data_IF_643441081944
#
_entry.id   IF_643441081944
#
_cell.length_a   1.000
_cell.length_b   1.000
_cell.length_c   1.000
_cell.angle_alpha   90.00
_cell.angle_beta   90.00
_cell.angle_gamma   90.00
#
_symmetry.space_group_name_H-M   'P 1'
#
loop_
_entity.id
_entity.type
_entity.pdbx_description
1 polymer ?
#
# COMPACT_ATOMS: atom_id res chain seq x y z
N UNK A 1 6.80 19.50 18.62
CA UNK A 1 6.12 19.51 17.18
C UNK A 1 4.80 18.64 17.01
N UNK A 2 3.30 18.60 17.49
CA UNK A 2 2.66 17.96 17.28
C UNK A 2 2.38 17.18 15.98
N UNK A 3 1.51 15.90 16.41
CA UNK A 3 1.60 15.17 15.17
C UNK A 3 0.94 15.50 14.24
N UNK A 4 0.13 16.15 14.06
CA UNK A 4 -1.14 17.11 12.58
C UNK A 4 0.11 17.59 12.27
N UNK A 5 0.74 18.66 12.84
CA UNK A 5 1.84 20.07 12.40
C UNK A 5 2.59 19.12 11.68
N UNK A 6 3.96 17.75 12.00
CA UNK A 6 4.35 17.24 11.65
C UNK A 6 4.36 16.60 10.59
N UNK A 7 2.84 15.97 10.80
CA UNK A 7 2.10 15.16 9.09
C UNK A 7 1.91 16.28 8.38
N UNK A 8 1.72 17.44 8.71
CA UNK A 8 1.52 18.62 7.19
C UNK A 8 2.72 19.27 6.70
N UNK A 9 3.66 19.14 7.36
CA UNK A 9 4.96 19.19 6.88
C UNK A 9 5.49 18.42 6.31
N UNK A 10 4.82 16.70 6.26
CA UNK A 10 5.98 15.78 5.87
C UNK A 10 4.66 15.92 4.01
N UNK A 11 3.47 16.09 4.05
CA UNK A 11 2.59 16.37 3.42
C UNK A 11 3.22 17.53 2.20
N UNK A 12 3.28 18.82 2.58
CA UNK A 12 4.43 19.65 2.08
C UNK A 12 5.30 19.14 0.98
N UNK A 13 6.28 18.82 1.77
CA UNK A 13 7.76 18.33 1.84
C UNK A 13 7.67 17.28 0.33
N UNK A 14 6.36 16.15 0.52
CA UNK A 14 6.41 14.77 -0.35
C UNK A 14 6.11 15.81 -1.83
N UNK A 15 5.18 16.47 -1.67
CA UNK A 15 4.23 17.33 -2.67
C UNK A 15 5.81 18.27 -3.50
N UNK A 16 6.65 19.22 -2.39
CA UNK A 16 7.50 19.60 -3.14
C UNK A 16 8.53 18.75 -3.91
N UNK A 17 8.69 17.79 -3.57
CA UNK A 17 9.61 16.18 -4.48
C UNK A 17 8.87 16.37 -5.79
N UNK A 18 7.76 16.47 -5.97
CA UNK A 18 6.43 16.43 -6.86
C UNK A 18 6.21 14.87 -7.08
N UNK A 19 5.77 14.40 -5.85
CA UNK A 19 4.63 13.55 -5.73
C UNK A 19 3.33 14.02 -5.10
N UNK A 20 3.04 15.00 -5.81
CA UNK A 20 1.47 15.46 -5.49
C UNK A 20 0.61 14.12 -6.09
N UNK A 21 0.68 13.93 -7.70
CA UNK A 21 -0.15 13.22 -8.04
C UNK A 21 -0.50 12.11 -7.79
N UNK A 22 0.80 11.49 -7.10
CA UNK A 22 0.45 9.73 -6.34
C UNK A 22 -0.27 10.28 -5.89
N UNK A 23 -0.13 11.30 -4.63
CA UNK A 23 -1.02 11.56 -3.17
C UNK A 23 -2.35 11.34 -3.52
N UNK A 24 -2.45 12.23 -5.24
CA UNK A 24 -3.79 12.58 -5.47
C UNK A 24 -4.49 10.91 -5.73
N UNK A 25 -3.77 10.14 -6.60
CA UNK A 25 -4.28 8.75 -7.12
C UNK A 25 -4.65 8.22 -5.98
N UNK A 26 -4.11 8.23 -4.89
CA UNK A 26 -4.27 7.55 -3.32
C UNK A 26 -5.88 8.07 -2.67
N UNK A 27 -6.22 9.21 -3.06
CA UNK A 27 -7.11 10.15 -3.02
C UNK A 27 -8.26 9.73 -3.86
N UNK A 28 -8.32 9.83 -4.89
CA UNK A 28 -9.23 9.14 -5.99
C UNK A 28 -9.67 7.65 -6.03
N UNK A 29 -8.83 7.02 -5.54
CA UNK A 29 -8.67 5.45 -5.82
C UNK A 29 -10.06 4.57 -5.04
N UNK A 30 -11.01 4.09 -5.45
CA UNK A 30 -11.80 3.90 -5.13
C UNK A 30 -12.42 1.86 -5.06
N UNK A 31 -11.93 1.10 -3.78
CA UNK A 31 -12.17 -0.23 -4.71
C UNK A 31 -13.27 -0.83 -5.59
N UNK A 32 -14.90 -0.06 -5.59
CA UNK A 32 -15.88 0.11 -6.40
C UNK A 32 -15.42 0.08 -7.90
N UNK A 33 -14.50 0.78 -8.39
CA UNK A 33 -14.06 1.60 -9.58
C UNK A 33 -13.01 0.20 -10.46
N UNK A 34 -12.33 -0.14 -9.13
CA UNK A 34 -11.18 -1.41 -9.52
C UNK A 34 -11.70 -2.25 -10.19
N UNK A 35 -11.31 -2.30 -11.93
CA UNK A 35 -10.95 -3.31 -12.26
C UNK A 35 -10.30 -5.12 -12.19
N UNK A 36 -10.77 -6.18 -13.07
CA UNK A 36 -9.93 -7.27 -12.74
C UNK A 36 -8.07 -7.55 -13.17
N UNK A 37 -8.31 -6.67 -13.98
CA UNK A 37 -6.49 -5.86 -14.43
C UNK A 37 -6.02 -5.19 -13.71
N UNK A 38 -6.52 -3.97 -13.19
CA UNK A 38 -6.03 -3.07 -12.12
C UNK A 38 -5.78 -4.15 -10.72
N UNK A 39 -6.56 -4.64 -10.06
CA UNK A 39 -6.62 -5.86 -9.49
C UNK A 39 -5.13 -6.92 -9.50
N UNK A 40 -5.40 -7.46 -10.80
CA UNK A 40 -3.94 -8.31 -10.76
C UNK A 40 -2.82 -7.56 -11.03
N UNK A 41 -2.30 -6.27 -12.12
CA UNK A 41 -1.39 -5.70 -11.65
C UNK A 41 -1.09 -5.28 -9.84
N UNK A 42 -2.09 -4.93 -9.51
CA UNK A 42 -1.53 -4.42 -7.80
C UNK A 42 -1.11 -5.46 -7.15
N UNK A 43 -1.96 -7.06 -7.41
CA UNK A 43 -1.28 -7.74 -6.85
C UNK A 43 -0.15 -8.54 -7.28
N UNK A 44 0.63 -8.45 -8.45
CA UNK A 44 1.53 -8.46 -9.12
C UNK A 44 3.21 -7.68 -8.32
N UNK A 45 2.38 -6.34 -8.38
CA UNK A 45 3.39 -5.24 -7.74
C UNK A 45 4.05 -5.50 -5.99
N UNK A 46 2.65 -5.63 -5.63
CA UNK A 46 2.93 -6.17 -3.54
C UNK A 46 3.34 -7.61 -3.64
N UNK A 47 3.45 -8.04 -4.66
CA UNK A 47 3.82 -10.04 -4.57
C UNK A 47 5.81 -9.98 -4.71
N UNK A 48 6.31 -8.64 -5.89
CA UNK A 48 7.29 -7.82 -6.51
C UNK A 48 7.61 -7.47 -5.25
N UNK A 49 7.25 -6.76 -4.52
CA UNK A 49 7.93 -5.77 -3.28
C UNK A 49 7.58 -6.98 -2.38
N UNK A 50 7.50 -7.90 -2.58
CA UNK A 50 7.19 -8.66 -0.66
C UNK A 50 8.87 -9.20 -0.26
N UNK A 51 9.39 -8.63 0.51
CA UNK A 51 11.02 -8.97 0.51
C UNK A 51 11.63 -8.74 -0.29
N UNK A 52 11.51 -7.29 -1.11
CA UNK A 52 12.34 -6.82 -1.85
C UNK A 52 12.44 -5.10 -1.72
N UNK A 53 13.60 -4.79 -2.13
CA UNK A 53 13.97 -3.37 -1.68
C UNK A 53 12.99 -2.40 -3.31
N UNK A 54 12.36 -1.76 -2.86
CA UNK A 54 11.61 -0.85 -3.80
C UNK A 54 12.16 -0.50 -4.92
N UNK A 55 13.10 -0.20 -4.86
CA UNK A 55 13.72 0.21 -6.39
C UNK A 55 13.89 -0.73 -7.46
N UNK A 56 14.13 -2.30 -6.67
CA UNK A 56 14.22 -3.48 -7.58
C UNK A 56 13.53 -4.07 -8.05
N UNK A 57 12.24 -3.91 -7.22
CA UNK A 57 10.83 -4.25 -7.79
C UNK A 57 10.08 -3.62 -8.66
N UNK A 58 10.39 -2.07 -8.26
CA UNK A 58 9.98 -1.20 -9.74
C UNK A 58 10.77 -1.87 -11.26
N UNK A 59 12.14 -1.88 -10.86
CA UNK A 59 12.66 -1.76 -12.37
C UNK A 59 12.28 -3.66 -12.80
N UNK A 60 11.57 -4.35 -12.04
CA UNK A 60 11.38 -5.44 -12.84
C UNK A 60 9.87 -5.32 -13.48
N UNK A 61 8.92 -4.50 -12.43
CA UNK A 61 8.17 -3.68 -13.13
C UNK A 61 7.27 -3.11 -14.31
N UNK A 62 8.47 -2.70 -14.22
CA UNK A 62 8.54 -1.50 -15.68
C UNK A 62 8.71 -2.51 -16.70
N UNK A 63 8.85 -4.05 -16.52
CA UNK A 63 8.48 -4.92 -17.80
C UNK A 63 6.97 -5.34 -17.48
N UNK A 64 6.18 -5.15 -16.95
CA UNK A 64 4.96 -5.67 -16.88
C UNK A 64 4.04 -5.34 -18.47
N UNK A 65 3.60 -6.35 -18.74
CA UNK A 65 3.55 -7.91 -18.15
C UNK A 65 4.29 -8.86 -18.24
N UNK A 66 5.48 -8.28 -19.14
CA UNK A 66 5.91 -9.28 -19.80
C UNK A 66 7.17 -9.66 -18.59
N UNK A 67 6.99 -9.97 -17.58
CA UNK A 67 8.25 -9.71 -16.30
C UNK A 67 8.77 -11.12 -16.03
N UNK A 68 10.43 -10.83 -15.84
CA UNK A 68 11.18 -12.51 -15.53
C UNK A 68 11.61 -12.58 -14.03
N UNK A 69 10.94 -13.35 -13.83
CA UNK A 69 10.42 -13.81 -11.72
C UNK A 69 12.07 -15.00 -11.67
N UNK A 70 13.18 -14.95 -11.33
CA UNK A 70 13.30 -16.15 -11.12
C UNK A 70 12.92 -16.86 -9.21
N UNK A 71 12.53 -16.23 -8.71
CA UNK A 71 11.85 -16.72 -7.86
C UNK A 71 10.54 -17.43 -7.66
N UNK A 72 10.56 -18.91 -7.22
CA UNK A 72 9.88 -19.90 -8.16
C UNK A 72 8.46 -19.78 -7.46
N UNK A 73 8.43 -19.36 -5.86
CA UNK A 73 7.19 -18.93 -4.75
C UNK A 73 6.36 -17.56 -6.00
N UNK A 74 6.96 -16.69 -5.60
CA UNK A 74 6.59 -15.25 -6.72
C UNK A 74 6.22 -15.88 -7.97
N UNK A 75 6.54 -16.62 -9.08
CA UNK A 75 6.14 -17.10 -9.87
C UNK A 75 5.07 -17.53 -9.83
N UNK A 76 4.95 -18.68 -9.33
CA UNK A 76 3.60 -19.54 -9.12
C UNK A 76 2.49 -18.62 -8.71
N UNK A 77 2.81 -18.04 -7.91
CA UNK A 77 1.46 -16.92 -7.31
C UNK A 77 1.10 -16.19 -8.50
N UNK A 78 2.09 -15.20 -9.29
CA UNK A 78 1.49 -14.34 -10.70
C UNK A 78 1.03 -15.30 -11.40
N UNK A 79 1.66 -16.61 -12.39
CA UNK A 79 0.98 -17.11 -12.97
C UNK A 79 -0.26 -17.89 -12.46
N UNK A 80 -0.99 -18.01 -11.47
CA UNK A 80 -2.00 -18.57 -10.99
C UNK A 80 -3.11 -17.32 -10.87
N UNK A 81 -2.58 -16.16 -10.34
CA UNK A 81 -3.23 -15.01 -10.18
C UNK A 81 -3.63 -13.93 -12.27
N UNK A 82 -2.62 -14.94 -13.03
CA UNK A 82 -3.53 -14.67 -14.23
C UNK A 82 -4.14 -15.24 -14.70
N UNK A 83 -4.64 -16.42 -14.30
CA UNK A 83 -5.37 -17.50 -14.12
C UNK A 83 -7.04 -17.10 -13.27
N UNK A 84 -6.90 -16.39 -12.08
CA UNK A 84 -7.80 -16.54 -11.28
C UNK A 84 -8.32 -14.94 -11.08
N UNK A 85 -7.83 -13.88 -11.55
CA UNK A 85 -7.42 -12.57 -10.82
C UNK A 85 -9.04 -12.09 -10.85
N UNK A 86 -9.85 -12.54 -11.88
CA UNK A 86 -11.35 -12.01 -11.84
C UNK A 86 -11.91 -12.57 -10.87
N UNK A 87 -12.11 -14.07 -10.80
CA UNK A 87 -13.06 -15.08 -9.51
C UNK A 87 -12.16 -14.26 -8.38
N UNK A 88 -11.17 -14.15 -8.35
CA UNK A 88 -10.62 -13.09 -7.07
C UNK A 88 -10.99 -12.05 -6.37
N UNK A 89 -11.21 -11.42 -7.97
CA UNK A 89 -12.10 -10.00 -7.19
C UNK A 89 -13.59 -10.02 -6.87
N UNK A 90 -14.32 -11.03 -7.98
CA UNK A 90 -15.43 -11.43 -8.02
C UNK A 90 -15.83 -11.77 -6.38
N UNK A 91 -15.31 -12.67 -5.71
CA UNK A 91 -15.04 -12.95 -4.35
C UNK A 91 -14.92 -11.72 -3.59
N UNK A 92 -14.14 -10.90 -3.35
CA UNK A 92 -13.42 -9.96 -3.01
C UNK A 92 -14.48 -9.04 -2.76
N UNK A 93 -15.59 -8.23 -4.18
CA UNK A 93 -16.56 -7.88 -4.55
C UNK A 93 -18.02 -8.65 -3.62
N UNK A 94 -17.67 -9.76 -3.35
CA UNK A 94 -19.04 -10.20 -2.15
C UNK A 94 -18.54 -10.22 -0.78
N UNK A 95 -17.55 -9.61 -0.28
CA UNK A 95 -17.16 -9.60 0.93
C UNK A 95 -17.75 -8.36 1.25
N UNK A 96 -18.38 -7.83 2.61
CA UNK A 96 -19.10 -6.50 2.96
C UNK A 96 -18.12 -5.66 3.82
N UNK A 97 -17.33 -6.19 4.55
CA UNK A 97 -16.66 -5.38 5.36
C UNK A 97 -15.04 -5.20 5.24
N UNK A 98 -14.43 -4.38 5.21
CA UNK A 98 -13.16 -3.98 5.09
C UNK A 98 -11.69 -5.00 5.31
N UNK A 99 -12.39 -5.27 6.77
CA UNK A 99 -11.71 -6.05 7.55
C UNK A 99 -11.63 -7.68 6.94
N UNK A 100 -12.77 -8.16 6.87
CA UNK A 100 -13.03 -9.44 6.25
C UNK A 100 -12.13 -9.02 4.61
N UNK A 101 -12.39 -8.08 4.14
CA UNK A 101 -11.97 -8.25 2.53
C UNK A 101 -10.22 -8.22 2.73
N UNK A 102 -9.54 -7.67 3.65
CA UNK A 102 -8.20 -7.93 3.89
C UNK A 102 -7.68 -9.30 4.59
N UNK A 103 -8.98 -9.63 5.54
CA UNK A 103 -8.33 -11.27 5.43
C UNK A 103 -8.93 -12.27 4.33
N UNK A 104 -9.48 -12.20 3.34
CA UNK A 104 -9.49 -12.69 2.26
C UNK A 104 -7.84 -12.71 1.48
N UNK A 105 -7.85 -11.47 1.22
CA UNK A 105 -6.66 -10.78 0.84
C UNK A 105 -5.07 -11.11 1.31
N UNK A 106 -5.11 -11.60 2.69
CA UNK A 106 -4.14 -12.22 3.43
C UNK A 106 -3.94 -13.92 3.08
N UNK A 107 -5.37 -14.46 2.36
CA UNK A 107 -5.36 -15.97 2.15
C UNK A 107 -4.85 -15.88 0.88
N UNK A 108 -4.58 -15.19 -0.21
CA UNK A 108 -4.74 -15.09 -1.36
C UNK A 108 -3.05 -15.93 -1.52
N UNK A 109 -2.24 -16.61 -2.74
CA UNK A 109 -0.86 -16.93 -2.92
C UNK A 109 0.03 -15.74 -2.53
N UNK A 110 1.23 -15.85 -1.63
CA UNK A 110 2.27 -14.76 -1.39
C UNK A 110 1.62 -13.82 -0.70
N UNK A 111 0.83 -13.40 -0.10
CA UNK A 111 0.17 -12.32 0.66
C UNK A 111 0.46 -13.16 1.57
N UNK A 112 1.00 -12.11 2.51
CA UNK A 112 1.14 -12.75 4.37
C UNK A 112 0.56 -11.23 5.09
N UNK A 113 0.69 -10.92 6.45
CA UNK A 113 -0.22 -10.17 7.09
C UNK A 113 0.23 -8.42 6.97
N UNK A 114 1.22 -8.64 6.21
CA UNK A 114 1.47 -6.86 5.94
C UNK A 114 1.46 -6.79 4.53
N UNK A 115 1.47 -7.74 3.59
CA UNK A 115 1.00 -7.47 2.40
C UNK A 115 -0.19 -7.14 2.12
N UNK A 116 -1.15 -8.10 2.89
CA UNK A 116 -2.54 -7.86 2.80
C UNK A 116 -2.54 -6.51 2.99
N UNK A 117 -2.33 -5.54 3.30
CA UNK A 117 -2.84 -4.36 3.73
C UNK A 117 -2.29 -3.55 2.76
N UNK A 118 -0.94 -3.57 2.09
CA UNK A 118 -0.12 -3.03 0.99
C UNK A 118 -1.04 -3.66 -0.59
N UNK A 119 -1.97 -4.31 -0.57
CA UNK A 119 -2.72 -4.70 -1.57
C UNK A 119 -3.87 -4.33 -1.41
N UNK A 120 -4.85 -3.87 0.29
CA UNK A 120 -6.12 -3.53 -0.05
C UNK A 120 -6.34 -2.01 -0.23
N UNK A 121 -5.04 -1.39 0.26
CA UNK A 121 -4.66 0.09 -0.03
C UNK A 121 -4.44 0.78 -1.69
N UNK A 122 -3.80 -0.14 -2.19
CA UNK A 122 -3.28 -0.34 -3.84
C UNK A 122 -4.79 -0.38 -4.34
N UNK A 123 -5.92 -0.70 -4.28
CA UNK A 123 -6.75 -0.71 -4.66
C UNK A 123 -8.27 -0.09 -3.98
N UNK A 124 -7.85 0.94 -2.99
CA UNK A 124 -8.67 1.86 -2.48
C UNK A 124 -9.86 1.21 -1.05
N UNK A 125 -9.34 -0.42 -0.67
CA UNK A 125 -9.92 0.10 0.95
C UNK A 125 -9.10 0.72 1.63
N UNK A 126 -9.47 1.22 2.36
CA UNK A 126 -9.20 2.43 3.63
C UNK A 126 -8.20 1.78 4.73
N UNK A 127 -6.59 1.14 4.45
CA UNK A 127 -5.88 0.82 5.38
C UNK A 127 -4.50 0.92 5.44
N UNK A 128 -4.25 0.58 6.16
CA UNK A 128 -2.34 1.24 6.40
C UNK A 128 -1.43 0.11 6.62
N UNK A 129 -0.76 0.10 6.15
CA UNK A 129 0.46 -0.91 6.05
C UNK A 129 1.53 -0.84 7.77
N UNK A 130 0.66 -1.52 8.58
CA UNK A 130 1.90 -1.79 9.81
C UNK A 130 3.46 -2.07 9.53
N UNK A 131 4.03 -1.15 8.89
CA UNK A 131 5.71 -1.46 8.32
C UNK A 131 6.41 -0.62 9.31
N UNK A 132 7.73 -0.57 9.23
CA UNK A 132 9.13 -0.41 9.88
C UNK A 132 8.77 1.32 9.78
N UNK A 133 8.54 1.86 8.99
CA UNK A 133 8.48 3.43 8.51
C UNK A 133 7.41 3.96 9.58
N UNK A 134 6.08 3.29 9.61
CA UNK A 134 4.96 4.01 10.10
C UNK A 134 5.04 3.72 11.89
N UNK A 135 5.98 2.60 12.00
CA UNK A 135 6.30 1.84 13.31
C UNK A 135 7.03 2.92 13.88
N UNK A 136 8.50 3.75 13.18
CA UNK A 136 9.44 4.59 13.79
C UNK A 136 8.35 5.88 13.88
N UNK A 137 7.28 6.25 12.96
CA UNK A 137 6.40 7.60 13.37
C UNK A 137 6.00 7.35 14.40
N UNK A 138 5.29 6.27 14.67
CA UNK A 138 4.27 5.86 15.99
C UNK A 138 4.83 6.06 17.26
N UNK A 139 6.12 5.61 17.20
CA UNK A 139 6.80 5.64 18.32
C UNK A 139 8.03 7.06 18.51
N UNK A 140 8.08 7.86 17.36
CA UNK A 140 8.07 9.38 17.98
C UNK A 140 7.10 9.93 18.57
N UNK A 141 5.87 9.58 18.27
CA UNK A 141 5.04 10.22 18.84
C UNK A 141 4.04 9.43 20.23
N UNK A 142 4.46 8.40 20.45
CA UNK A 142 4.05 7.90 21.57
C UNK A 142 3.22 6.81 21.54
N UNK A 143 2.60 6.01 20.34
CA UNK A 143 1.20 5.84 20.26
C UNK A 143 2.01 4.05 20.06
N UNK A 144 1.01 3.72 20.67
CA UNK A 144 1.25 1.77 20.76
C UNK A 144 1.47 1.07 19.49
N UNK A 145 0.44 1.29 18.22
CA UNK A 145 0.47 0.67 17.09
C UNK A 145 0.24 2.27 16.07
N UNK A 146 0.46 1.99 14.59
CA UNK A 146 0.79 2.75 13.40
C UNK A 146 -0.62 3.05 13.47
N UNK A 147 -1.61 2.28 13.41
CA UNK A 147 -3.22 2.72 13.43
C UNK A 147 -3.97 3.41 14.14
N UNK A 148 -3.47 3.62 15.62
CA UNK A 148 -3.76 4.46 15.97
C UNK A 148 -3.49 6.12 16.13
N UNK A 149 -1.75 6.42 15.76
CA UNK A 149 -1.38 7.51 15.03
C UNK A 149 -1.89 7.68 13.90
N UNK A 150 -2.42 6.75 12.94
CA UNK A 150 -3.24 7.44 11.55
C UNK A 150 -4.56 7.62 11.97
N UNK A 151 -5.27 7.09 12.42
CA UNK A 151 -6.70 7.44 13.15
C UNK A 151 -6.42 9.01 13.60
N UNK A 152 -5.84 9.28 14.31
CA UNK A 152 -5.62 10.52 14.90
C UNK A 152 -4.97 12.13 13.80
N UNK A 153 -4.11 11.60 12.89
CA UNK A 153 -4.19 12.19 11.67
C UNK A 153 -5.39 12.49 11.01
N UNK A 154 -6.12 10.89 10.66
CA UNK A 154 -7.15 11.05 9.83
C UNK A 154 -8.23 12.25 10.48
N UNK A 155 -8.71 12.28 12.06
CA UNK A 155 -9.61 13.17 12.46
C UNK A 155 -8.79 14.26 12.68
N UNK A 156 -8.21 14.65 12.36
CA UNK A 156 -7.24 15.77 12.75
C UNK A 156 -7.52 16.48 11.06
N UNK A 157 -7.47 15.88 10.12
CA UNK A 157 -7.03 16.02 8.55
C UNK A 157 -8.34 15.68 7.55
N UNK A 158 -9.08 15.08 8.21
CA UNK A 158 -9.69 14.57 7.28
C UNK A 158 -9.51 13.62 5.92
N UNK A 159 -8.07 13.21 6.32
CA UNK A 159 -7.62 12.13 4.94
C UNK A 159 -7.63 10.51 5.18
N UNK A 160 -7.81 10.30 3.81
CA UNK A 160 -7.88 8.83 4.01
C UNK A 160 -6.62 7.98 4.85
N UNK A 161 -7.11 6.71 5.52
CA UNK A 161 -5.66 6.11 5.57
C UNK A 161 -4.57 5.58 4.79
N UNK A 162 -5.12 5.46 3.54
CA UNK A 162 -4.55 5.05 2.55
C UNK A 162 -3.24 6.39 1.87
N UNK A 163 -3.88 7.56 2.10
CA UNK A 163 -3.48 8.99 2.04
C UNK A 163 -1.95 9.20 2.86
N UNK A 164 -2.53 8.83 4.37
CA UNK A 164 -1.73 9.16 5.43
C UNK A 164 -0.59 7.95 5.00
N UNK A 165 -0.47 7.05 4.69
CA UNK A 165 0.22 5.59 4.03
C UNK A 165 1.54 6.33 3.56
N UNK A 166 1.01 6.71 2.15
CA UNK A 166 2.21 7.18 1.35
C UNK A 166 2.61 8.17 1.34
N UNK A 167 2.13 9.28 2.38
CA UNK A 167 2.56 10.84 2.53
C UNK A 167 4.17 10.15 3.43
N UNK A 168 3.26 9.60 4.49
CA UNK A 168 4.49 8.96 5.75
C UNK A 168 5.72 7.94 4.94
N UNK A 169 5.49 7.05 4.18
CA UNK A 169 6.34 6.19 3.60
C UNK A 169 7.20 6.61 2.69
N UNK A 170 6.49 8.25 1.53
CA UNK A 170 7.55 8.91 1.16
C UNK A 170 8.33 9.78 1.10
N UNK A 171 7.95 10.32 2.92
CA UNK A 171 8.55 11.42 3.25
C UNK A 171 10.09 10.31 4.31
N UNK A 172 9.52 9.77 4.18
CA UNK A 172 10.70 8.68 4.88
C UNK A 172 11.58 8.11 4.02
N UNK A 173 11.46 8.49 2.58
CA UNK A 173 11.96 7.81 1.55
C UNK A 173 12.86 9.00 1.15
N UNK A 174 12.22 10.14 1.11
CA UNK A 174 13.20 11.39 1.10
C UNK A 174 14.22 11.45 1.88
N UNK A 175 13.77 11.49 3.40
CA UNK A 175 14.97 11.65 4.79
C UNK A 175 15.83 10.93 4.21
N UNK A 176 15.72 9.97 3.72
CA UNK A 176 17.19 8.82 3.39
C UNK A 176 18.15 8.38 2.57
N UNK A 177 17.16 9.97 1.69
CA UNK A 177 18.32 10.18 0.38
C UNK A 177 19.32 11.32 0.72
N UNK A 178 18.91 12.17 1.67
CA UNK A 178 19.52 13.58 2.58
C UNK A 178 20.23 13.09 3.37
N UNK A 179 20.40 11.71 4.11
CA UNK A 179 21.55 11.51 4.92
C UNK A 179 23.03 11.07 4.52
#
# INVERSE_FOLDING_TARGET
MNLIKFYNNAKQKVIDAGYGNEIERYWQISFENIDSEQFLRNYVWVVLNAGMKWEIAKRIFENYPNIKINHRGKKAAIDLAVRKHQVWLDILRSIKSDEDKIEYLKSLPYIGSISCHHLARNIGIDTVKDDRHLRRVADQFGYSTPIDMCKEIQKGTNERLGVIDIVLWRYSKLKSHSS
#
